data_IF_286121207742
#
_entry.id   IF_286121207742
#
_cell.length_a   1.000
_cell.length_b   1.000
_cell.length_c   1.000
_cell.angle_alpha   90.00
_cell.angle_beta   90.00
_cell.angle_gamma   90.00
#
_symmetry.space_group_name_H-M   'P 1'
#
loop_
_entity.id
_entity.type
_entity.pdbx_description
1 polymer ?
#
# COMPACT_ATOMS: atom_id res chain seq x y z
N UNK A 1 7.50 -15.73 5.18
CA UNK A 1 7.10 -14.21 4.83
C UNK A 1 5.83 -13.68 4.07
N UNK A 2 5.68 -12.20 4.29
CA UNK A 2 4.66 -11.71 3.88
C UNK A 2 5.16 -10.65 3.17
N UNK A 3 3.74 -10.69 1.73
CA UNK A 3 4.12 -9.18 0.96
C UNK A 3 2.39 -8.97 1.05
N UNK A 4 2.67 -7.46 0.71
CA UNK A 4 1.75 -6.81 0.47
C UNK A 4 1.69 -5.60 -0.86
N UNK A 5 0.75 -6.81 -1.39
CA UNK A 5 0.47 -5.86 -2.87
C UNK A 5 -0.72 -4.86 -2.74
N UNK A 6 -0.36 -3.70 -3.90
CA UNK A 6 -1.11 -2.73 -4.04
C UNK A 6 -1.05 -2.19 -5.14
N UNK A 7 -2.67 -2.61 -5.54
CA UNK A 7 -3.38 -2.62 -7.28
C UNK A 7 -4.14 -1.39 -7.42
N UNK A 8 -3.48 -0.48 -8.57
CA UNK A 8 -4.63 0.16 -9.08
C UNK A 8 -5.56 -0.27 -9.71
N UNK A 9 -6.70 -0.02 -9.46
CA UNK A 9 -8.07 -0.15 -10.19
C UNK A 9 -8.32 0.37 -11.46
N UNK A 10 -7.64 1.80 -11.66
CA UNK A 10 -7.81 2.54 -12.56
C UNK A 10 -6.66 2.55 -13.66
N UNK A 11 -4.95 2.11 -13.15
CA UNK A 11 -4.03 1.65 -13.86
C UNK A 11 -3.77 0.20 -13.54
N UNK A 12 -4.17 -0.66 -14.25
CA UNK A 12 -4.04 -1.98 -14.07
C UNK A 12 -2.66 -2.38 -14.33
N UNK A 13 -1.96 -1.53 -15.10
CA UNK A 13 -0.33 -1.51 -15.18
C UNK A 13 0.60 -1.60 -13.63
N UNK A 14 -0.25 -0.87 -12.83
CA UNK A 14 0.37 -0.24 -11.82
C UNK A 14 0.18 -1.25 -10.42
N UNK A 15 1.02 -2.16 -10.31
CA UNK A 15 1.24 -3.37 -8.96
C UNK A 15 2.82 -2.65 -8.40
N UNK A 16 2.27 -3.09 -7.31
CA UNK A 16 3.71 -3.02 -6.33
C UNK A 16 3.28 -3.66 -5.07
N UNK A 17 4.48 -5.07 -4.98
CA UNK A 17 4.36 -6.25 -4.24
C UNK A 17 5.73 -5.71 -3.56
N UNK A 18 5.60 -5.42 -2.10
CA UNK A 18 6.54 -5.05 -1.18
C UNK A 18 6.34 -6.24 -0.05
N UNK A 19 7.72 -6.66 0.08
CA UNK A 19 8.03 -7.70 1.31
C UNK A 19 7.69 -6.57 2.77
N UNK A 20 7.10 -7.47 3.05
CA UNK A 20 7.07 -7.39 5.02
C UNK A 20 7.21 -8.53 5.92
N UNK A 21 7.58 -8.02 7.02
CA UNK A 21 8.00 -8.16 7.96
C UNK A 21 6.73 -7.99 9.77
N UNK A 22 5.94 -8.84 9.86
CA UNK A 22 5.01 -8.99 11.23
C UNK A 22 5.67 -7.58 12.48
N UNK A 23 5.23 -6.79 12.95
CA UNK A 23 5.52 -5.47 13.64
C UNK A 23 7.04 -4.61 13.04
N UNK A 24 7.57 -4.91 12.02
CA UNK A 24 8.27 -4.19 11.36
C UNK A 24 7.84 -3.17 10.23
N UNK A 25 8.42 -1.85 10.23
CA UNK A 25 8.09 -0.70 9.51
C UNK A 25 8.39 -1.30 7.86
N UNK A 26 7.91 -1.04 7.16
CA UNK A 26 8.11 -1.11 5.30
C UNK A 26 8.35 0.29 4.84
N UNK A 27 9.36 0.18 4.02
CA UNK A 27 9.12 1.76 2.97
C UNK A 27 9.20 1.39 1.49
N UNK A 28 8.42 1.45 0.83
CA UNK A 28 9.06 1.80 -0.61
C UNK A 28 8.73 3.03 -1.47
N UNK A 29 9.86 3.20 -2.62
CA UNK A 29 9.62 4.28 -3.36
C UNK A 29 8.70 3.59 -4.93
N UNK A 30 8.25 4.41 -5.67
CA UNK A 30 7.62 3.90 -7.20
C UNK A 30 7.86 5.45 -7.55
N UNK A 31 8.73 5.47 -8.91
CA UNK A 31 9.08 6.75 -9.42
C UNK A 31 9.17 6.30 -10.88
N UNK A 32 8.06 6.87 -11.85
CA UNK A 32 8.13 6.87 -13.24
C UNK A 32 8.59 8.47 -13.73
N UNK A 33 9.01 9.53 -13.28
CA UNK A 33 9.95 10.45 -13.49
C UNK A 33 9.00 11.76 -13.61
N UNK A 34 7.56 12.01 -14.02
CA UNK A 34 6.62 12.56 -13.31
C UNK A 34 5.91 12.83 -11.79
N UNK A 35 6.31 11.35 -11.42
CA UNK A 35 5.81 11.50 -10.21
C UNK A 35 6.49 10.14 -8.98
N UNK A 36 6.91 10.93 -8.21
CA UNK A 36 7.19 9.50 -7.14
C UNK A 36 6.48 9.51 -6.38
N UNK A 37 6.07 8.65 -6.17
CA UNK A 37 4.92 7.76 -5.06
C UNK A 37 5.97 6.80 -3.48
N UNK A 38 5.58 7.79 -2.24
CA UNK A 38 6.60 6.80 -1.13
C UNK A 38 5.60 5.97 -0.49
N UNK A 39 5.29 5.24 -0.33
CA UNK A 39 4.53 3.87 0.77
C UNK A 39 4.66 3.55 1.64
N UNK A 40 4.40 4.18 2.59
CA UNK A 40 5.02 3.12 3.92
C UNK A 40 3.70 2.43 4.79
N UNK A 41 4.69 1.97 5.82
CA UNK A 41 3.14 1.42 7.01
C UNK A 41 3.85 0.54 8.22
N UNK A 42 3.57 -0.33 8.88
CA UNK A 42 3.87 -1.32 9.47
C UNK A 42 2.77 -2.40 9.51
N UNK A 43 3.05 -3.72 9.37
CA UNK A 43 1.78 -4.71 9.64
C UNK A 43 1.91 -5.07 10.78
N UNK A 44 0.88 -5.20 11.86
CA UNK A 44 0.71 -5.35 13.07
C UNK A 44 0.16 -7.37 13.06
N UNK A 45 0.47 -7.65 14.26
CA UNK A 45 0.23 -8.94 14.80
C UNK A 45 -1.46 -9.30 14.70
N UNK A 46 -1.62 -10.05 14.20
CA UNK A 46 -3.20 -10.41 13.79
C UNK A 46 -3.67 -10.36 14.92
N UNK A 47 -5.58 -9.81 14.92
CA UNK A 47 -6.61 -9.67 16.03
C UNK A 47 -7.99 -10.15 15.50
N UNK A 48 -7.96 -11.21 16.07
CA UNK A 48 -9.56 -12.27 15.14
C UNK A 48 -9.49 -12.65 13.93
N UNK A 49 -7.75 -13.02 13.27
CA UNK A 49 -7.74 -13.38 11.55
C UNK A 49 -7.32 -12.56 10.84
N UNK A 50 -7.39 -10.87 11.50
CA UNK A 50 -7.30 -9.34 11.00
C UNK A 50 -5.61 -9.14 10.89
N UNK A 51 -4.95 -8.52 9.93
CA UNK A 51 -3.49 -7.87 10.26
C UNK A 51 -3.88 -5.95 10.35
N UNK A 52 -3.60 -5.74 11.00
CA UNK A 52 -4.19 -3.87 11.54
C UNK A 52 -2.66 -3.68 10.76
N UNK A 53 -2.99 -3.03 9.67
CA UNK A 53 -2.05 -2.23 8.63
C UNK A 53 -2.31 -0.83 8.71
N UNK A 54 -1.84 0.16 9.23
CA UNK A 54 -1.78 1.85 8.79
C UNK A 54 -0.48 1.90 7.31
N UNK A 55 -1.16 2.30 6.18
CA UNK A 55 -0.87 2.74 4.89
C UNK A 55 -0.52 4.28 4.93
N UNK A 56 0.32 4.44 4.65
CA UNK A 56 0.80 6.06 4.53
C UNK A 56 1.04 6.45 2.69
N UNK A 57 0.75 7.35 2.17
CA UNK A 57 1.33 7.42 0.97
C UNK A 57 1.55 9.22 0.42
N UNK A 58 2.66 9.27 0.11
CA UNK A 58 3.09 9.81 -0.29
C UNK A 58 3.58 10.55 -1.01
N UNK A 59 2.60 11.09 -2.59
CA UNK A 59 2.85 11.75 -3.80
C UNK A 59 3.27 13.02 -4.31
N UNK A 60 4.00 12.47 -4.78
CA UNK A 60 5.27 14.34 -5.44
C UNK A 60 5.39 14.09 -7.13
N UNK A 61 4.41 15.04 -7.24
CA UNK A 61 4.32 15.54 -9.03
C UNK A 61 5.25 16.32 -9.21
N UNK A 62 6.13 16.11 -9.99
CA UNK A 62 7.03 17.01 -10.96
C UNK A 62 6.61 18.43 -11.34
N UNK A 63 5.03 18.59 -11.57
CA UNK A 63 4.62 19.46 -12.02
C UNK A 63 3.46 20.80 -10.83
N UNK A 64 3.91 20.20 -9.27
CA UNK A 64 2.71 19.97 -8.47
C UNK A 64 2.99 19.88 -7.42
N UNK A 65 2.10 20.38 -6.46
CA UNK A 65 1.99 20.36 -4.86
C UNK A 65 2.09 18.70 -3.95
N UNK A 66 2.76 18.08 -3.16
CA UNK A 66 2.80 17.35 -2.46
C UNK A 66 1.88 17.27 -2.07
N UNK A 67 1.01 15.88 -2.32
CA UNK A 67 -0.30 15.27 -1.83
C UNK A 67 -0.22 13.98 -0.97
N UNK A 68 -0.75 13.47 0.33
CA UNK A 68 -0.04 12.80 0.53
C UNK A 68 -1.66 12.24 2.19
N UNK A 69 -1.88 11.22 2.43
CA UNK A 69 -2.60 10.73 3.11
C UNK A 69 -2.26 9.39 3.88
N UNK A 70 -3.44 8.86 4.87
CA UNK A 70 -3.34 7.44 5.37
C UNK A 70 -4.05 6.77 5.38
N UNK A 71 -4.57 5.56 5.68
CA UNK A 71 -5.21 4.82 5.14
C UNK A 71 -5.31 3.57 6.26
N UNK A 72 -6.07 2.59 7.21
CA UNK A 72 -6.14 2.33 7.96
C UNK A 72 -7.01 0.82 7.43
N UNK A 73 -6.25 -0.15 7.35
CA UNK A 73 -6.65 -1.60 7.05
C UNK A 73 -6.72 -2.67 8.00
N UNK A 74 -7.45 -3.52 7.64
CA UNK A 74 -7.54 -4.78 8.72
C UNK A 74 -7.60 -6.14 7.72
N UNK A 75 -6.51 -5.79 7.42
CA UNK A 75 -6.34 -6.98 6.35
C UNK A 75 -6.31 -8.54 6.48
N UNK A 76 -7.35 -9.11 5.84
CA UNK A 76 -7.18 -10.89 5.78
C UNK A 76 -6.32 -11.66 4.90
N UNK A 77 -5.56 -12.76 5.17
CA UNK A 77 -5.02 -13.78 4.37
C UNK A 77 -5.57 -13.51 2.83
N UNK A 78 -4.77 -13.51 2.05
CA UNK A 78 -5.25 -13.41 0.53
C UNK A 78 -6.34 -12.83 0.05
N UNK A 79 -6.88 -12.19 1.00
CA UNK A 79 -8.43 -11.09 0.82
C UNK A 79 -8.04 -10.20 0.07
N UNK A 80 -8.41 -9.65 -1.18
CA UNK A 80 -7.91 -8.02 -1.23
C UNK A 80 -9.35 -6.81 -0.41
N UNK A 81 -8.46 -6.31 0.01
CA UNK A 81 -9.26 -5.08 0.79
C UNK A 81 -9.85 -3.46 0.02
N UNK A 82 -10.01 -3.29 -0.61
CA UNK A 82 -10.45 -1.52 -1.56
C UNK A 82 -10.23 -0.90 0.14
N UNK A 83 -9.29 -0.05 -0.98
CA UNK A 83 -9.73 1.60 0.07
C UNK A 83 -9.99 2.88 -0.81
N UNK A 84 -10.38 3.68 -0.54
CA UNK A 84 -10.80 5.11 -0.72
C UNK A 84 -9.57 5.48 -1.39
N UNK A 85 -9.89 6.91 -1.93
CA UNK A 85 -8.90 7.57 -2.60
C UNK A 85 -7.91 8.35 -1.38
N UNK A 86 -6.23 7.85 -1.78
CA UNK A 86 -5.51 8.89 -1.00
C UNK A 86 -4.45 9.89 -2.25
N UNK A 87 -4.48 10.77 -1.89
CA UNK A 87 -4.00 11.85 -2.62
C UNK A 87 -4.37 12.25 -4.07
N UNK A 88 -4.28 13.13 -4.64
CA UNK A 88 -4.60 14.13 -6.06
C UNK A 88 -4.69 13.20 -7.07
N UNK A 89 -4.56 12.10 -7.17
CA UNK A 89 -4.36 11.14 -8.28
C UNK A 89 -5.11 9.83 -7.73
N UNK A 90 -6.09 9.53 -8.28
CA UNK A 90 -7.40 8.36 -8.09
C UNK A 90 -6.72 7.10 -8.24
N UNK A 91 -6.12 7.08 -6.91
CA UNK A 91 -5.44 5.16 -6.68
C UNK A 91 -6.58 4.85 -6.09
N UNK A 92 -7.60 4.51 -6.41
CA UNK A 92 -8.85 3.07 -5.91
C UNK A 92 -7.83 1.92 -5.77
N UNK A 93 -7.41 1.89 -4.74
CA UNK A 93 -6.33 0.55 -4.47
C UNK A 93 -7.01 -0.63 -3.67
N UNK A 94 -6.55 -1.94 -4.24
CA UNK A 94 -6.67 -2.86 -3.79
C UNK A 94 -5.94 -3.41 -2.97
N UNK A 95 -5.90 -3.18 -1.58
CA UNK A 95 -4.77 -3.84 -0.62
C UNK A 95 -4.77 -5.33 -0.35
N UNK A 96 -4.01 -6.18 -0.39
CA UNK A 96 -3.80 -7.69 -0.19
C UNK A 96 -2.51 -8.10 0.60
N UNK A 97 -2.61 -8.86 1.87
CA UNK A 97 -1.77 -9.45 2.17
C UNK A 97 -2.02 -10.85 1.84
N UNK A 98 -0.26 -11.19 1.62
CA UNK A 98 -0.36 -12.54 1.01
C UNK A 98 1.16 -13.13 1.79
N UNK A 99 1.30 -14.89 2.22
CA UNK A 99 1.83 -15.11 2.01
C UNK A 99 2.96 -15.60 1.47
N UNK A 100 4.15 -14.89 1.27
CA UNK A 100 5.09 -15.33 0.32
C UNK A 100 5.35 -17.25 0.38
N UNK A 101 5.27 -18.19 -0.29
CA UNK A 101 6.21 -19.17 -0.27
C UNK A 101 7.65 -18.89 -0.04
N UNK A 102 7.94 -19.79 0.34
CA UNK A 102 9.48 -20.19 1.17
C UNK A 102 10.50 -20.27 0.02
#
# INVERSE_FOLDING_TARGET
MLSVTLDSVLNHHFQVVIPVTVGKPFKTVSDNGDVTNTISGTISASVNGKYPAPLYVNEKASRGGNVGGVSNYLLELDKAQSGGPVASFVYLRTVKLTRMAE
#
